data_IF_386104806076
#
_entry.id   IF_386104806076
#
_cell.length_a   1.000
_cell.length_b   1.000
_cell.length_c   1.000
_cell.angle_alpha   90.00
_cell.angle_beta   90.00
_cell.angle_gamma   90.00
#
_symmetry.space_group_name_H-M   'P 1'
#
loop_
_entity.id
_entity.type
_entity.pdbx_description
1 polymer ?
#
# COMPACT_ATOMS: atom_id res chain seq x y z
N UNK A 1 -12.18 18.56 39.67
CA UNK A 1 -10.87 19.56 38.71
C UNK A 1 -10.01 18.44 38.58
N UNK A 2 -9.33 17.88 37.29
CA UNK A 2 -8.64 16.79 37.34
C UNK A 2 -7.47 17.86 36.79
N UNK A 3 -6.55 17.86 37.97
CA UNK A 3 -5.03 18.50 37.68
C UNK A 3 -4.45 17.17 36.88
N UNK A 4 -4.40 17.91 35.87
CA UNK A 4 -3.39 17.06 35.09
C UNK A 4 -1.91 17.93 35.00
N UNK A 5 -0.69 17.44 35.17
CA UNK A 5 0.23 17.92 34.99
C UNK A 5 0.33 18.60 33.49
N UNK A 6 0.64 19.64 32.55
CA UNK A 6 1.51 20.28 31.34
C UNK A 6 2.71 18.91 31.10
N UNK A 7 2.64 18.70 32.13
CA UNK A 7 3.78 17.04 31.16
C UNK A 7 3.43 15.72 30.60
N UNK A 8 2.42 15.83 31.28
CA UNK A 8 1.59 14.53 31.30
C UNK A 8 0.98 14.79 29.87
N UNK A 9 -0.54 16.28 30.35
CA UNK A 9 -0.77 16.24 29.13
C UNK A 9 -0.49 16.63 27.63
N UNK A 10 0.93 16.63 27.63
CA UNK A 10 1.73 16.84 26.31
C UNK A 10 2.16 15.55 25.72
N UNK A 11 2.54 14.51 26.82
CA UNK A 11 3.12 13.14 26.46
C UNK A 11 1.90 12.38 26.32
N UNK A 12 0.59 12.70 26.10
CA UNK A 12 -0.69 12.04 25.98
C UNK A 12 -0.84 12.56 24.76
N UNK A 13 -0.67 13.39 24.37
CA UNK A 13 -0.98 14.49 22.88
C UNK A 13 -0.09 13.45 22.55
N UNK A 14 1.02 13.71 22.90
CA UNK A 14 2.34 13.16 21.36
C UNK A 14 1.91 11.47 21.56
N UNK A 15 1.24 11.17 22.09
CA UNK A 15 1.31 9.35 22.09
C UNK A 15 0.14 9.07 21.52
N UNK A 16 -0.82 10.29 21.12
CA UNK A 16 -1.90 10.13 20.65
C UNK A 16 -1.83 10.62 19.22
N UNK A 17 -0.95 11.08 18.96
CA UNK A 17 -0.87 11.48 17.48
C UNK A 17 0.10 10.68 16.50
N UNK A 18 1.15 10.12 17.63
CA UNK A 18 2.20 8.92 17.07
C UNK A 18 1.04 7.52 16.63
N UNK A 19 -0.20 7.01 17.56
CA UNK A 19 -1.06 6.38 17.39
C UNK A 19 -1.79 6.33 15.63
N UNK A 20 -2.09 7.79 16.40
CA UNK A 20 -2.76 8.15 14.79
C UNK A 20 -1.96 7.82 13.19
N UNK A 21 -0.56 8.36 13.04
CA UNK A 21 0.32 8.65 12.18
C UNK A 21 0.02 6.87 12.30
N UNK A 22 0.59 6.28 13.08
CA UNK A 22 0.41 4.32 13.00
C UNK A 22 -0.64 3.63 12.40
N UNK A 23 -1.90 4.02 12.72
CA UNK A 23 -2.57 3.79 12.40
C UNK A 23 -3.16 3.80 11.07
N UNK A 24 -3.10 5.32 10.80
CA UNK A 24 -3.29 6.08 9.38
C UNK A 24 -2.32 5.15 8.26
N UNK A 25 -1.31 5.03 8.67
CA UNK A 25 -0.12 4.00 7.97
C UNK A 25 -0.50 3.04 7.61
N UNK A 26 -0.61 2.04 8.45
CA UNK A 26 -1.10 0.73 8.43
C UNK A 26 -2.36 0.78 7.46
N UNK A 27 -3.61 1.95 7.69
CA UNK A 27 -4.65 1.63 6.99
C UNK A 27 -4.50 1.70 5.43
N UNK A 28 -3.31 2.99 5.04
CA UNK A 28 -2.57 3.39 3.67
C UNK A 28 -2.48 1.76 3.00
N UNK A 29 -1.18 1.19 4.06
CA UNK A 29 -0.84 -0.08 3.45
C UNK A 29 -1.53 -1.28 2.94
N UNK A 30 -2.96 -1.07 3.65
CA UNK A 30 -4.12 -2.05 3.47
C UNK A 30 -4.42 -2.25 2.24
N UNK A 31 -5.33 -0.55 2.41
CA UNK A 31 -5.70 0.13 0.98
C UNK A 31 -5.06 -0.17 -0.28
N UNK A 32 -3.70 -0.01 -0.45
CA UNK A 32 -2.72 0.06 -1.66
C UNK A 32 -2.51 -1.79 -2.08
N UNK A 33 -2.47 -2.25 -1.13
CA UNK A 33 -2.35 -3.91 -1.04
C UNK A 33 -3.57 -4.64 -2.09
N UNK A 34 -4.95 -3.97 -1.63
CA UNK A 34 -6.26 -4.15 -2.24
C UNK A 34 -6.39 -3.49 -3.53
N UNK A 35 -5.73 -2.58 -3.67
CA UNK A 35 -5.64 -2.05 -4.81
C UNK A 35 -4.39 -2.70 -6.06
N UNK A 36 -3.55 -2.92 -5.61
CA UNK A 36 -2.63 -3.70 -6.35
C UNK A 36 -3.12 -4.95 -6.69
N UNK A 37 -4.01 -5.79 -6.04
CA UNK A 37 -4.19 -6.49 -6.50
C UNK A 37 -5.87 -6.85 -7.34
N UNK A 38 -6.63 -5.63 -7.00
CA UNK A 38 -7.81 -5.54 -7.79
C UNK A 38 -7.15 -5.14 -9.31
N UNK A 39 -6.49 -3.96 -9.51
CA UNK A 39 -5.15 -3.92 -10.62
C UNK A 39 -4.69 -5.16 -11.71
N UNK A 40 -4.29 -5.89 -10.67
CA UNK A 40 -3.60 -7.78 -11.22
C UNK A 40 -5.08 -7.91 -11.72
N UNK A 41 -5.83 -8.19 -10.91
CA UNK A 41 -6.98 -9.01 -11.45
C UNK A 41 -7.94 -8.77 -12.21
N UNK A 42 -8.15 -7.17 -12.55
CA UNK A 42 -9.27 -6.76 -13.80
C UNK A 42 -8.26 -6.50 -15.01
N UNK A 43 -6.62 -6.33 -14.85
CA UNK A 43 -5.91 -6.12 -15.88
C UNK A 43 -5.91 -4.02 -16.37
N UNK A 44 -6.36 -3.55 -15.47
CA UNK A 44 -6.45 -2.05 -14.79
C UNK A 44 -5.22 -1.69 -14.87
N UNK A 45 -4.54 -0.62 -14.95
CA UNK A 45 -3.29 0.34 -14.51
C UNK A 45 -3.27 1.28 -13.23
N UNK A 46 -2.15 1.42 -12.43
CA UNK A 46 -2.38 2.01 -11.36
C UNK A 46 -1.57 3.37 -11.79
N UNK A 47 -2.22 4.34 -11.51
CA UNK A 47 -1.43 5.64 -11.64
C UNK A 47 -0.87 6.39 -11.02
N UNK A 48 0.52 6.30 -10.62
CA UNK A 48 1.04 7.16 -10.07
C UNK A 48 2.24 8.00 -10.41
N UNK A 49 2.15 9.51 -10.17
CA UNK A 49 2.90 10.28 -10.77
C UNK A 49 2.75 10.44 -12.16
N UNK A 50 1.56 10.44 -12.67
CA UNK A 50 0.79 10.77 -13.95
C UNK A 50 1.45 9.55 -15.31
N UNK A 51 2.08 8.30 -14.67
CA UNK A 51 2.58 7.16 -15.30
C UNK A 51 1.86 6.01 -14.77
N UNK A 52 1.27 5.33 -15.84
CA UNK A 52 0.23 4.01 -15.47
C UNK A 52 1.48 2.44 -15.30
N UNK A 53 1.08 1.88 -14.74
CA UNK A 53 1.70 0.80 -14.09
C UNK A 53 1.10 -0.55 -14.24
N UNK A 54 1.27 -1.52 -14.67
CA UNK A 54 0.57 -2.67 -14.92
C UNK A 54 1.23 -3.55 -13.87
N UNK A 55 0.12 -4.23 -13.49
CA UNK A 55 0.92 -5.10 -12.10
C UNK A 55 0.19 -6.61 -12.92
N UNK A 56 1.11 -7.45 -12.61
CA UNK A 56 1.10 -9.08 -12.66
C UNK A 56 1.34 -10.05 -11.53
N UNK A 57 0.79 -10.76 -11.43
CA UNK A 57 1.03 -12.56 -10.54
C UNK A 57 2.75 -12.59 -11.04
N UNK A 58 3.23 -13.37 -10.03
CA UNK A 58 4.33 -13.82 -10.40
C UNK A 58 4.10 -15.00 -11.77
N UNK A 59 2.94 -15.90 -11.49
CA UNK A 59 2.36 -16.89 -12.18
C UNK A 59 2.05 -16.23 -13.87
N UNK A 60 1.65 -14.67 -13.87
CA UNK A 60 1.12 -14.12 -14.65
C UNK A 60 2.32 -13.56 -15.94
N UNK A 61 3.15 -13.28 -15.22
CA UNK A 61 4.76 -12.83 -15.25
C UNK A 61 5.36 -14.09 -16.13
N UNK A 62 5.62 -15.28 -15.43
CA UNK A 62 6.15 -16.16 -16.12
C UNK A 62 5.65 -16.90 -16.98
N UNK A 63 4.21 -17.23 -17.41
CA UNK A 63 3.86 -17.17 -18.29
C UNK A 63 4.21 -16.78 -19.48
N UNK A 64 4.07 -15.72 -19.68
CA UNK A 64 4.78 -14.43 -20.81
C UNK A 64 6.22 -14.72 -21.23
N UNK A 65 6.62 -14.97 -20.08
CA UNK A 65 8.61 -15.20 -20.41
C UNK A 65 8.30 -16.63 -21.05
N UNK A 66 7.79 -17.40 -20.28
CA UNK A 66 7.96 -18.84 -21.41
C UNK A 66 7.24 -18.64 -22.94
N UNK A 67 6.27 -17.94 -22.89
CA UNK A 67 5.90 -17.59 -24.67
C UNK A 67 6.45 -17.09 -25.45
N UNK A 68 7.80 -16.24 -24.84
CA UNK A 68 7.92 -15.43 -25.50
C UNK A 68 9.54 -16.55 -25.65
N UNK A 69 9.93 -17.40 -25.30
CA UNK A 69 10.66 -18.51 -25.77
C UNK A 69 10.47 -19.51 -26.85
N UNK A 70 8.99 -19.71 -26.61
CA UNK A 70 8.82 -20.50 -27.39
C UNK A 70 8.21 -19.86 -28.93
N UNK A 71 8.25 -18.59 -28.77
CA UNK A 71 8.09 -17.77 -29.77
C UNK A 71 8.97 -17.23 -30.92
N UNK A 72 10.42 -17.85 -29.73
CA UNK A 72 11.56 -17.87 -30.64
C UNK A 72 12.70 -18.66 -30.91
N UNK A 73 11.47 -20.33 -30.60
CA UNK A 73 12.28 -21.17 -30.59
C UNK A 73 12.29 -21.91 -32.09
#
# INVERSE_FOLDING_TARGET
MLLINEKDLETMLQAQYQKGVADGTQMGIRLMKERLLLACENGNPVVIKGKAYFVKSDIQNLRDVMDDIEDKA
#
